data_IF_955303175601
#
_entry.id   IF_955303175601
#
_cell.length_a   1.000
_cell.length_b   1.000
_cell.length_c   1.000
_cell.angle_alpha   90.00
_cell.angle_beta   90.00
_cell.angle_gamma   90.00
#
_symmetry.space_group_name_H-M   'P 1'
#
loop_
_entity.id
_entity.type
_entity.pdbx_description
1 polymer ?
2 polymer ?
#
# COMPACT_ATOMS: atom_id res chain seq x y z
N UNK A 1 10.22 -11.69 -22.44
CA UNK A 1 9.25 -11.79 -21.32
C UNK A 1 8.63 -10.42 -20.97
N UNK A 2 7.31 -10.36 -20.72
CA UNK A 2 6.67 -9.09 -20.38
C UNK A 2 7.05 -8.56 -19.00
N UNK A 3 7.64 -9.43 -18.18
CA UNK A 3 8.02 -9.04 -16.82
C UNK A 3 9.50 -9.17 -16.54
N UNK A 4 9.93 -8.55 -15.45
CA UNK A 4 11.33 -8.61 -15.02
C UNK A 4 11.45 -9.71 -13.97
N UNK A 5 12.22 -10.78 -14.28
CA UNK A 5 12.40 -11.89 -13.35
C UNK A 5 13.34 -11.64 -12.16
N UNK A 6 14.01 -10.49 -12.19
CA UNK A 6 14.93 -10.15 -11.11
C UNK A 6 14.29 -9.25 -10.07
N UNK A 7 13.04 -8.85 -10.32
CA UNK A 7 12.33 -7.98 -9.40
C UNK A 7 11.01 -8.54 -8.89
N UNK A 8 10.83 -8.46 -7.58
CA UNK A 8 9.59 -8.87 -6.94
C UNK A 8 9.20 -7.64 -6.16
N UNK A 9 7.94 -7.21 -6.27
CA UNK A 9 7.51 -6.05 -5.51
C UNK A 9 6.02 -6.05 -5.23
N UNK A 10 5.56 -5.02 -4.53
CA UNK A 10 4.17 -4.85 -4.14
C UNK A 10 3.54 -3.82 -5.04
N UNK A 11 4.26 -3.47 -6.11
CA UNK A 11 3.93 -2.44 -7.10
C UNK A 11 4.36 -1.14 -6.43
N UNK A 12 4.73 -0.11 -7.20
CA UNK A 12 5.15 1.13 -6.55
C UNK A 12 4.16 1.94 -5.72
N UNK A 13 2.88 1.90 -6.08
CA UNK A 13 1.84 2.68 -5.38
C UNK A 13 0.71 1.79 -4.83
N UNK A 14 1.05 0.75 -4.07
CA UNK A 14 -0.01 -0.12 -3.56
C UNK A 14 -1.06 0.56 -2.71
N UNK A 15 -2.30 0.04 -2.74
CA UNK A 15 -3.38 0.62 -1.93
C UNK A 15 -3.21 -0.02 -0.55
N UNK A 16 -4.05 0.33 0.45
CA UNK A 16 -3.86 -0.31 1.76
C UNK A 16 -3.86 -1.84 1.54
N UNK A 17 -2.75 -2.48 1.88
CA UNK A 17 -2.62 -3.92 1.68
C UNK A 17 -2.24 -4.72 2.93
N UNK A 18 -2.44 -4.11 4.09
CA UNK A 18 -2.11 -4.78 5.35
C UNK A 18 -3.17 -4.51 6.40
N UNK A 19 -3.44 -5.51 7.22
CA UNK A 19 -4.40 -5.37 8.30
C UNK A 19 -3.61 -5.64 9.56
N UNK A 20 -2.80 -4.66 9.96
CA UNK A 20 -1.96 -4.78 11.14
C UNK A 20 -2.78 -4.72 12.43
N UNK A 21 -3.34 -3.57 12.76
CA UNK A 21 -4.16 -3.47 13.97
C UNK A 21 -5.62 -3.68 13.61
N UNK A 22 -6.03 -3.16 12.46
CA UNK A 22 -7.41 -3.33 11.99
C UNK A 22 -7.43 -3.51 10.47
N UNK A 23 -8.59 -3.86 9.91
CA UNK A 23 -8.72 -4.09 8.47
C UNK A 23 -8.16 -3.04 7.52
N UNK A 24 -7.22 -3.46 6.68
CA UNK A 24 -6.58 -2.59 5.69
C UNK A 24 -6.23 -1.19 6.21
N UNK A 25 -5.38 -1.15 7.24
CA UNK A 25 -5.00 0.11 7.85
C UNK A 25 -3.58 0.58 7.53
N UNK A 26 -2.93 -0.08 6.58
CA UNK A 26 -1.57 0.30 6.24
C UNK A 26 -1.15 -0.04 4.81
N UNK A 27 -0.29 0.81 4.26
CA UNK A 27 0.24 0.62 2.91
C UNK A 27 1.72 0.22 3.03
N UNK A 28 2.05 -0.99 2.59
CA UNK A 28 3.42 -1.47 2.64
C UNK A 28 3.98 -1.56 1.24
N UNK A 29 4.94 -0.70 0.93
CA UNK A 29 5.58 -0.72 -0.39
C UNK A 29 6.90 -1.45 -0.21
N UNK A 30 7.10 -2.54 -0.93
CA UNK A 30 8.34 -3.31 -0.83
C UNK A 30 8.79 -3.76 -2.21
N UNK A 31 10.06 -3.52 -2.52
CA UNK A 31 10.61 -3.91 -3.80
C UNK A 31 11.93 -4.60 -3.58
N UNK A 32 12.04 -5.80 -4.12
CA UNK A 32 13.26 -6.59 -3.99
C UNK A 32 13.85 -6.88 -5.36
N UNK A 33 15.13 -6.56 -5.54
CA UNK A 33 15.76 -6.85 -6.82
C UNK A 33 16.97 -7.73 -6.55
N UNK A 34 17.14 -8.74 -7.38
CA UNK A 34 18.25 -9.65 -7.24
C UNK A 34 19.45 -9.22 -8.07
N UNK A 35 20.62 -9.23 -7.43
CA UNK A 35 21.86 -8.84 -8.08
C UNK A 35 22.89 -9.87 -7.66
N UNK A 36 22.84 -11.05 -8.27
CA UNK A 36 23.78 -12.08 -7.90
C UNK A 36 23.41 -12.61 -6.54
N UNK A 37 24.38 -12.68 -5.63
CA UNK A 37 24.12 -13.20 -4.29
C UNK A 37 23.52 -12.21 -3.31
N UNK A 38 23.29 -10.99 -3.78
CA UNK A 38 22.71 -9.97 -2.92
C UNK A 38 21.41 -9.39 -3.49
N UNK A 39 20.43 -9.22 -2.61
CA UNK A 39 19.16 -8.64 -3.01
C UNK A 39 19.17 -7.22 -2.48
N UNK A 40 18.94 -6.26 -3.35
CA UNK A 40 18.85 -4.87 -2.93
C UNK A 40 17.38 -4.63 -2.65
N UNK A 41 17.04 -4.24 -1.42
CA UNK A 41 15.64 -3.99 -1.10
C UNK A 41 15.31 -2.60 -0.59
N UNK A 42 14.08 -2.18 -0.83
CA UNK A 42 13.61 -0.89 -0.34
C UNK A 42 12.24 -1.12 0.27
N UNK A 43 12.06 -0.67 1.50
CA UNK A 43 10.79 -0.84 2.18
C UNK A 43 10.23 0.49 2.68
N UNK A 44 8.91 0.56 2.77
CA UNK A 44 8.23 1.75 3.25
C UNK A 44 6.91 1.34 3.84
N UNK A 45 6.57 1.89 5.00
CA UNK A 45 5.31 1.57 5.68
C UNK A 45 4.64 2.83 6.19
N UNK A 46 3.35 2.96 5.95
CA UNK A 46 2.60 4.13 6.40
C UNK A 46 1.19 3.76 6.84
N UNK A 47 0.78 4.36 7.95
CA UNK A 47 -0.54 4.10 8.48
C UNK A 47 -1.56 4.95 7.75
N UNK A 48 -2.76 4.42 7.56
CA UNK A 48 -3.82 5.14 6.88
C UNK A 48 -5.16 5.03 7.61
N UNK A 49 -5.20 4.26 8.69
CA UNK A 49 -6.45 4.08 9.42
C UNK A 49 -6.19 3.56 10.81
N UNK A 50 -7.08 3.90 11.75
CA UNK A 50 -6.94 3.42 13.11
C UNK A 50 -5.76 3.97 13.87
N UNK A 51 -5.29 3.21 14.86
CA UNK A 51 -4.17 3.62 15.70
C UNK A 51 -2.85 3.93 14.98
N UNK A 52 -2.70 3.43 13.76
CA UNK A 52 -1.47 3.69 13.01
C UNK A 52 -1.43 5.12 12.47
N UNK A 53 -2.44 5.91 12.81
CA UNK A 53 -2.51 7.31 12.39
C UNK A 53 -2.26 8.18 13.60
N UNK A 54 -2.31 7.57 14.79
CA UNK A 54 -2.12 8.29 16.03
C UNK A 54 -1.45 7.36 17.04
N UNK A 55 -0.14 7.20 16.89
CA UNK A 55 0.66 6.32 17.74
C UNK A 55 0.25 6.31 19.21
N UNK A 56 -0.15 5.13 19.68
CA UNK A 56 -0.57 4.96 21.06
C UNK A 56 0.62 5.22 21.97
N UNK A 57 0.34 5.79 23.14
CA UNK A 57 1.38 6.11 24.11
C UNK A 57 2.23 4.91 24.50
N UNK A 58 1.58 3.78 24.70
CA UNK A 58 2.28 2.58 25.12
C UNK A 58 3.01 1.82 24.01
N UNK A 59 2.85 2.21 22.74
CA UNK A 59 3.54 1.50 21.67
C UNK A 59 4.99 1.97 21.55
N UNK A 60 5.90 1.03 21.29
CA UNK A 60 7.30 1.38 21.15
C UNK A 60 7.81 0.81 19.84
N UNK A 61 7.08 -0.14 19.28
CA UNK A 61 7.52 -0.76 18.04
C UNK A 61 6.38 -1.09 17.08
N UNK A 62 6.66 -0.96 15.79
CA UNK A 62 5.71 -1.27 14.74
C UNK A 62 6.47 -2.16 13.78
N UNK A 63 5.95 -3.36 13.54
CA UNK A 63 6.62 -4.26 12.64
C UNK A 63 5.72 -5.08 11.74
N UNK A 64 6.32 -5.66 10.70
CA UNK A 64 5.57 -6.49 9.77
C UNK A 64 6.41 -7.71 9.43
N UNK A 65 5.75 -8.81 9.09
CA UNK A 65 6.47 -10.02 8.73
C UNK A 65 6.08 -10.48 7.33
N UNK A 66 6.95 -11.24 6.70
CA UNK A 66 6.70 -11.77 5.37
C UNK A 66 7.29 -13.16 5.36
N UNK A 67 6.41 -14.16 5.35
CA UNK A 67 6.82 -15.56 5.36
C UNK A 67 6.68 -16.17 3.96
N UNK A 68 7.68 -16.95 3.56
CA UNK A 68 7.68 -17.58 2.25
C UNK A 68 7.82 -19.10 2.40
N UNK A 69 7.20 -19.85 1.50
CA UNK A 69 7.30 -21.32 1.57
C UNK A 69 8.67 -21.77 1.09
N UNK A 70 8.87 -23.08 0.96
CA UNK A 70 10.14 -23.62 0.53
C UNK A 70 10.56 -23.30 -0.91
N UNK A 71 9.67 -22.66 -1.66
CA UNK A 71 9.97 -22.29 -3.03
C UNK A 71 10.11 -20.79 -3.16
N UNK A 72 10.14 -20.11 -2.02
CA UNK A 72 10.28 -18.66 -2.02
C UNK A 72 9.00 -17.95 -2.42
N UNK A 73 7.87 -18.61 -2.23
CA UNK A 73 6.58 -18.03 -2.56
C UNK A 73 5.89 -17.52 -1.30
N UNK A 74 5.45 -16.26 -1.33
CA UNK A 74 4.80 -15.66 -0.17
C UNK A 74 3.55 -16.43 0.26
N UNK A 75 3.36 -16.53 1.57
CA UNK A 75 2.21 -17.22 2.15
C UNK A 75 1.32 -16.11 2.73
N UNK A 76 0.14 -15.93 2.16
CA UNK A 76 -0.75 -14.87 2.63
C UNK A 76 -1.65 -15.21 3.80
N UNK A 77 -1.04 -15.49 4.94
CA UNK A 77 -1.78 -15.79 6.16
C UNK A 77 -0.86 -15.42 7.31
N UNK A 78 -1.41 -15.31 8.53
CA UNK A 78 -0.62 -14.95 9.71
C UNK A 78 0.69 -15.74 9.76
N UNK A 79 1.82 -15.07 10.08
CA UNK A 79 1.96 -13.64 10.39
C UNK A 79 2.28 -12.70 9.23
N UNK A 80 2.13 -13.15 8.00
CA UNK A 80 2.43 -12.28 6.86
C UNK A 80 1.54 -11.03 6.83
N UNK A 81 2.18 -9.86 6.84
CA UNK A 81 1.48 -8.58 6.83
C UNK A 81 0.58 -8.37 5.60
N UNK A 82 1.11 -8.65 4.41
CA UNK A 82 0.33 -8.47 3.19
C UNK A 82 -0.91 -9.37 3.18
N UNK A 83 -2.07 -8.78 2.96
CA UNK A 83 -3.32 -9.54 2.93
C UNK A 83 -3.33 -10.44 1.69
N UNK A 84 -4.18 -11.48 1.67
CA UNK A 84 -4.21 -12.37 0.50
C UNK A 84 -4.46 -11.77 -0.90
N UNK A 85 -5.31 -10.75 -1.01
CA UNK A 85 -5.56 -10.15 -2.32
C UNK A 85 -4.48 -9.16 -2.72
N UNK A 86 -3.57 -8.87 -1.79
CA UNK A 86 -2.49 -7.92 -2.06
C UNK A 86 -1.60 -8.34 -3.22
N UNK A 87 -1.21 -7.37 -4.03
CA UNK A 87 -0.36 -7.59 -5.20
C UNK A 87 1.10 -7.88 -4.81
N UNK A 88 1.64 -8.98 -5.33
CA UNK A 88 3.02 -9.36 -5.06
C UNK A 88 3.48 -10.36 -6.10
N UNK A 89 4.56 -10.02 -6.79
CA UNK A 89 5.08 -10.91 -7.82
C UNK A 89 6.06 -10.16 -8.69
N UNK A 90 6.40 -10.74 -9.84
CA UNK A 90 7.33 -10.09 -10.75
C UNK A 90 6.78 -8.75 -11.21
N UNK A 91 7.68 -7.82 -11.51
CA UNK A 91 7.28 -6.51 -11.98
C UNK A 91 6.95 -6.55 -13.47
N UNK A 92 5.84 -5.89 -13.82
CA UNK A 92 5.42 -5.80 -15.20
C UNK A 92 4.80 -4.42 -15.34
N UNK A 93 5.57 -3.48 -15.89
CA UNK A 93 5.08 -2.12 -16.02
C UNK A 93 4.97 -1.54 -14.63
N UNK A 94 3.87 -0.86 -14.33
CA UNK A 94 3.69 -0.30 -13.00
C UNK A 94 2.85 -1.25 -12.16
N UNK A 95 2.76 -2.50 -12.60
CA UNK A 95 1.98 -3.54 -11.92
C UNK A 95 2.79 -4.83 -11.78
N UNK A 96 2.13 -5.93 -11.45
CA UNK A 96 2.81 -7.21 -11.32
C UNK A 96 2.26 -8.23 -12.30
N UNK A 97 3.08 -9.22 -12.63
CA UNK A 97 2.68 -10.29 -13.55
C UNK A 97 1.87 -11.26 -12.71
N UNK A 98 0.99 -12.03 -13.36
CA UNK A 98 0.19 -13.00 -12.62
C UNK A 98 0.85 -14.37 -12.60
N UNK A 99 2.01 -14.47 -13.27
CA UNK A 99 2.74 -15.73 -13.32
C UNK A 99 3.26 -16.08 -11.93
N UNK A 100 3.28 -17.37 -11.61
CA UNK A 100 3.77 -17.79 -10.31
C UNK A 100 5.30 -17.66 -10.33
N UNK A 101 5.88 -17.31 -9.19
CA UNK A 101 7.33 -17.15 -9.09
C UNK A 101 8.01 -18.51 -9.09
N UNK A 102 8.83 -18.74 -10.11
CA UNK A 102 9.53 -20.01 -10.26
C UNK A 102 11.00 -19.97 -9.84
N UNK A 103 11.51 -18.79 -9.51
CA UNK A 103 12.90 -18.64 -9.09
C UNK A 103 12.96 -17.92 -7.74
N UNK A 104 11.99 -18.24 -6.88
CA UNK A 104 11.90 -17.60 -5.59
C UNK A 104 13.09 -17.68 -4.67
N UNK A 105 13.80 -18.80 -4.71
CA UNK A 105 14.95 -18.96 -3.84
C UNK A 105 16.04 -17.95 -4.14
N UNK A 106 15.92 -17.29 -5.30
CA UNK A 106 16.91 -16.29 -5.65
C UNK A 106 16.71 -15.02 -4.85
N UNK A 107 15.52 -14.88 -4.26
CA UNK A 107 15.17 -13.70 -3.47
C UNK A 107 15.09 -13.98 -1.98
N UNK A 108 15.29 -15.23 -1.57
CA UNK A 108 15.18 -15.60 -0.16
C UNK A 108 16.46 -15.42 0.64
N UNK A 109 16.35 -15.08 1.94
CA UNK A 109 17.55 -14.91 2.74
C UNK A 109 18.23 -16.27 2.95
N UNK A 110 19.52 -16.33 2.59
CA UNK A 110 20.33 -17.52 2.73
C UNK A 110 20.26 -18.14 4.14
N UNK A 111 19.78 -19.38 4.24
CA UNK A 111 19.64 -20.04 5.54
C UNK A 111 20.95 -20.53 6.12
N UNK A 112 22.01 -20.54 5.31
CA UNK A 112 23.32 -20.94 5.83
C UNK A 112 23.86 -19.71 6.56
N UNK A 113 23.69 -18.56 5.93
CA UNK A 113 24.15 -17.30 6.50
C UNK A 113 23.29 -16.86 7.67
N UNK A 114 21.98 -17.08 7.53
CA UNK A 114 20.99 -16.72 8.54
C UNK A 114 20.13 -17.93 8.88
N UNK A 115 20.65 -18.85 9.71
CA UNK A 115 19.90 -20.05 10.10
C UNK A 115 18.60 -19.72 10.81
N UNK A 116 17.58 -20.55 10.60
CA UNK A 116 16.27 -20.35 11.21
C UNK A 116 16.27 -20.14 12.73
N UNK A 117 17.12 -20.86 13.48
CA UNK A 117 17.10 -20.66 14.93
C UNK A 117 18.06 -19.56 15.37
N UNK A 118 18.64 -18.86 14.40
CA UNK A 118 19.62 -17.82 14.72
C UNK A 118 19.13 -16.38 14.66
N UNK A 119 17.81 -16.20 14.66
CA UNK A 119 17.19 -14.87 14.59
C UNK A 119 17.73 -13.85 15.57
N UNK A 120 18.25 -14.31 16.71
CA UNK A 120 18.76 -13.39 17.72
C UNK A 120 20.23 -13.07 17.53
N UNK A 121 20.86 -13.78 16.60
CA UNK A 121 22.28 -13.53 16.31
C UNK A 121 22.37 -12.23 15.52
N UNK A 122 23.32 -11.36 15.89
CA UNK A 122 23.49 -10.09 15.21
C UNK A 122 23.63 -10.24 13.70
N UNK A 123 24.35 -11.26 13.27
CA UNK A 123 24.57 -11.49 11.85
C UNK A 123 23.26 -11.67 11.10
N UNK A 124 22.23 -12.14 11.77
CA UNK A 124 20.95 -12.34 11.10
C UNK A 124 20.10 -11.07 11.13
N UNK A 125 20.76 -9.96 11.43
CA UNK A 125 20.09 -8.67 11.50
C UNK A 125 20.84 -7.56 10.80
N UNK A 126 20.10 -6.61 10.26
CA UNK A 126 20.69 -5.43 9.61
C UNK A 126 19.93 -4.31 10.31
N UNK A 127 20.64 -3.62 11.20
CA UNK A 127 20.07 -2.53 11.97
C UNK A 127 20.64 -1.20 11.52
N UNK A 128 19.75 -0.24 11.35
CA UNK A 128 20.12 1.10 10.90
C UNK A 128 19.31 2.19 11.60
N UNK A 129 19.77 3.42 11.46
CA UNK A 129 19.06 4.54 12.04
C UNK A 129 18.34 5.28 10.93
N UNK A 130 17.06 5.56 11.15
CA UNK A 130 16.24 6.26 10.17
C UNK A 130 15.35 7.30 10.90
N UNK A 131 14.45 7.96 10.17
CA UNK A 131 13.62 8.99 10.79
C UNK A 131 12.13 8.92 10.50
N UNK A 132 11.34 8.93 11.57
CA UNK A 132 9.88 8.88 11.47
C UNK A 132 9.41 10.05 10.62
N UNK A 133 8.56 9.75 9.64
CA UNK A 133 8.03 10.75 8.71
C UNK A 133 9.15 11.49 7.99
N UNK A 134 10.36 10.93 8.04
CA UNK A 134 11.50 11.55 7.40
C UNK A 134 12.00 12.78 8.13
N UNK A 135 11.34 13.13 9.23
CA UNK A 135 11.69 14.30 10.04
C UNK A 135 12.96 14.00 10.84
N UNK A 136 14.05 14.67 10.49
CA UNK A 136 15.34 14.46 11.15
C UNK A 136 15.38 14.77 12.64
N UNK A 137 14.24 15.16 13.20
CA UNK A 137 14.19 15.45 14.61
C UNK A 137 13.52 14.28 15.34
N UNK A 138 13.04 13.32 14.55
CA UNK A 138 12.37 12.14 15.08
C UNK A 138 13.09 10.84 14.72
N UNK A 139 14.30 10.62 15.26
CA UNK A 139 15.01 9.39 14.93
C UNK A 139 14.38 8.12 15.51
N UNK A 140 14.50 7.05 14.74
CA UNK A 140 13.99 5.73 15.13
C UNK A 140 14.95 4.72 14.54
N UNK A 141 14.79 3.45 14.88
CA UNK A 141 15.63 2.41 14.33
C UNK A 141 14.82 1.39 13.56
N UNK A 142 15.39 0.92 12.45
CA UNK A 142 14.74 -0.09 11.65
C UNK A 142 15.63 -1.30 11.73
N UNK A 143 15.06 -2.42 12.13
CA UNK A 143 15.81 -3.64 12.22
C UNK A 143 15.18 -4.66 11.30
N UNK A 144 15.97 -5.17 10.36
CA UNK A 144 15.47 -6.18 9.45
C UNK A 144 16.03 -7.51 9.93
N UNK A 145 15.15 -8.47 10.23
CA UNK A 145 15.57 -9.79 10.70
C UNK A 145 15.32 -10.85 9.63
N UNK A 146 16.32 -11.71 9.42
CA UNK A 146 16.23 -12.74 8.39
C UNK A 146 15.89 -14.15 8.88
N UNK A 147 14.89 -14.74 8.26
CA UNK A 147 14.44 -16.09 8.59
C UNK A 147 14.19 -16.31 10.08
N UNK A 148 13.63 -15.30 10.74
CA UNK A 148 13.38 -15.40 12.16
C UNK A 148 11.98 -15.90 12.47
N UNK A 149 11.04 -15.65 11.58
CA UNK A 149 9.65 -16.07 11.76
C UNK A 149 9.33 -17.08 10.66
N UNK A 150 10.24 -18.04 10.49
CA UNK A 150 10.12 -19.07 9.49
C UNK A 150 9.59 -20.40 10.05
N UNK A 151 8.88 -21.15 9.21
CA UNK A 151 8.35 -22.44 9.62
C UNK A 151 9.51 -23.45 9.63
N UNK A 152 9.64 -24.19 8.53
CA UNK A 152 10.70 -25.17 8.31
C UNK A 152 10.74 -25.29 6.81
N UNK A 153 11.95 -25.27 6.27
CA UNK A 153 12.16 -25.30 4.82
C UNK A 153 11.65 -23.98 4.26
N UNK A 154 11.19 -23.09 5.15
CA UNK A 154 10.68 -21.80 4.76
C UNK A 154 11.65 -20.65 4.94
N UNK A 155 11.19 -19.44 4.61
CA UNK A 155 12.02 -18.24 4.70
C UNK A 155 11.19 -17.06 5.19
N UNK A 156 11.85 -16.00 5.63
CA UNK A 156 11.11 -14.84 6.11
C UNK A 156 11.94 -13.55 6.18
N UNK A 157 11.20 -12.45 6.25
CA UNK A 157 11.78 -11.13 6.37
C UNK A 157 10.98 -10.44 7.47
N UNK A 158 11.66 -9.71 8.34
CA UNK A 158 10.99 -9.01 9.42
C UNK A 158 11.48 -7.59 9.51
N UNK A 159 10.55 -6.64 9.54
CA UNK A 159 10.92 -5.23 9.63
C UNK A 159 10.38 -4.71 10.95
N UNK A 160 11.29 -4.20 11.77
CA UNK A 160 10.99 -3.68 13.09
C UNK A 160 11.37 -2.21 13.24
N UNK A 161 10.39 -1.32 13.30
CA UNK A 161 10.66 0.10 13.50
C UNK A 161 10.42 0.36 14.98
N UNK A 162 11.49 0.66 15.70
CA UNK A 162 11.40 0.85 17.14
C UNK A 162 11.82 2.23 17.63
N UNK A 163 11.57 2.49 18.91
CA UNK A 163 11.90 3.77 19.50
C UNK A 163 10.76 4.77 19.34
N UNK A 164 9.57 4.27 19.01
CA UNK A 164 8.39 5.11 18.81
C UNK A 164 7.84 5.62 20.15
N UNK A 165 8.40 5.10 21.22
CA UNK A 165 8.01 5.43 22.58
C UNK A 165 7.72 6.90 22.86
N UNK A 166 8.49 7.81 22.28
CA UNK A 166 8.28 9.23 22.53
C UNK A 166 7.77 10.07 21.36
N UNK A 167 7.02 9.42 20.46
CA UNK A 167 6.43 10.09 19.30
C UNK A 167 4.94 9.80 19.34
N UNK A 168 4.37 9.95 20.53
CA UNK A 168 2.96 9.69 20.75
C UNK A 168 2.08 10.72 20.08
N UNK A 169 0.88 10.27 19.72
CA UNK A 169 -0.14 11.11 19.11
C UNK A 169 0.25 11.64 17.72
N UNK A 170 1.06 10.86 17.00
CA UNK A 170 1.51 11.21 15.66
C UNK A 170 1.24 10.09 14.67
N UNK A 171 1.08 10.40 13.37
CA UNK A 171 0.83 9.32 12.41
C UNK A 171 2.12 8.52 12.19
N UNK A 172 2.00 7.20 12.01
CA UNK A 172 3.17 6.38 11.78
C UNK A 172 3.41 6.23 10.28
N UNK A 173 4.61 6.61 9.85
CA UNK A 173 4.99 6.51 8.45
C UNK A 173 6.50 6.52 8.45
N UNK A 174 7.09 5.71 7.58
CA UNK A 174 8.54 5.64 7.49
C UNK A 174 8.97 6.12 6.12
N UNK A 175 10.23 6.57 6.00
CA UNK A 175 10.66 7.01 4.66
C UNK A 175 11.02 5.74 3.91
N UNK A 176 11.49 5.85 2.67
CA UNK A 176 11.89 4.66 1.92
C UNK A 176 13.18 4.20 2.58
N UNK A 177 13.16 3.00 3.16
CA UNK A 177 14.33 2.47 3.85
C UNK A 177 15.01 1.37 3.04
N UNK A 178 16.33 1.42 2.94
CA UNK A 178 17.07 0.42 2.19
C UNK A 178 17.65 -0.68 3.10
N UNK A 179 17.85 -1.84 2.51
CA UNK A 179 18.40 -2.98 3.23
C UNK A 179 18.82 -3.97 2.17
N UNK A 180 19.56 -5.00 2.58
CA UNK A 180 20.02 -6.02 1.64
C UNK A 180 20.41 -7.25 2.43
N UNK A 181 20.50 -8.38 1.75
CA UNK A 181 20.85 -9.64 2.36
C UNK A 181 21.39 -10.66 1.34
N UNK A 182 22.10 -11.66 1.84
CA UNK A 182 22.68 -12.70 0.98
C UNK A 182 21.57 -13.64 0.60
N UNK A 183 21.52 -14.00 -0.69
CA UNK A 183 20.49 -14.87 -1.21
C UNK A 183 20.73 -16.36 -0.98
N UNK A 184 19.64 -17.11 -0.94
CA UNK A 184 19.66 -18.55 -0.75
C UNK A 184 20.30 -19.19 -1.98
N UNK A 185 19.83 -18.77 -3.15
CA UNK A 185 20.36 -19.28 -4.42
C UNK A 185 20.73 -18.13 -5.35
N UNK B 1 -8.80 0.26 -19.51
CA UNK B 1 -8.55 1.51 -18.74
C UNK B 1 -9.82 2.30 -18.49
N UNK B 2 -9.66 3.48 -17.90
CA UNK B 2 -10.80 4.35 -17.60
C UNK B 2 -11.25 5.05 -18.89
N UNK B 3 -12.55 5.25 -19.01
CA UNK B 3 -13.16 5.85 -20.20
C UNK B 3 -13.25 7.37 -20.24
N UNK B 4 -12.81 8.05 -19.18
CA UNK B 4 -12.87 9.50 -19.15
C UNK B 4 -11.54 10.16 -18.79
N UNK B 5 -11.17 11.25 -19.50
CA UNK B 5 -9.90 11.94 -19.22
C UNK B 5 -10.00 12.88 -18.01
N UNK B 6 -8.86 13.46 -17.62
CA UNK B 6 -8.80 14.37 -16.48
C UNK B 6 -9.72 15.57 -16.68
N UNK B 7 -10.74 15.70 -15.84
CA UNK B 7 -11.70 16.77 -15.94
C UNK B 7 -11.82 17.62 -14.68
N UNK B 8 -12.60 18.71 -14.79
CA UNK B 8 -12.83 19.62 -13.66
C UNK B 8 -14.33 19.77 -13.44
N UNK B 9 -14.79 19.36 -12.26
CA UNK B 9 -16.20 19.47 -11.92
C UNK B 9 -16.39 20.64 -10.95
N UNK B 10 -17.19 21.61 -11.36
CA UNK B 10 -17.46 22.79 -10.55
C UNK B 10 -18.89 22.72 -10.04
N UNK B 11 -19.06 22.55 -8.73
CA UNK B 11 -20.39 22.47 -8.13
C UNK B 11 -20.55 23.44 -6.98
N UNK B 12 -21.76 23.50 -6.41
CA UNK B 12 -22.04 24.41 -5.31
C UNK B 12 -22.31 23.72 -3.98
N UNK B 13 -21.98 24.42 -2.90
CA UNK B 13 -22.18 23.92 -1.54
C UNK B 13 -23.58 23.33 -1.40
N UNK B 14 -23.64 22.18 -0.73
CA UNK B 14 -24.91 21.51 -0.52
C UNK B 14 -25.22 20.48 -1.58
N UNK B 15 -24.88 20.77 -2.83
CA UNK B 15 -25.14 19.86 -3.92
C UNK B 15 -24.34 18.57 -3.76
N UNK B 16 -24.59 17.62 -4.64
CA UNK B 16 -23.90 16.35 -4.62
C UNK B 16 -23.06 16.25 -5.90
N UNK B 17 -21.83 15.76 -5.77
CA UNK B 17 -20.94 15.63 -6.90
C UNK B 17 -20.85 14.19 -7.35
N UNK B 18 -20.99 13.97 -8.65
CA UNK B 18 -20.89 12.63 -9.22
C UNK B 18 -19.54 12.56 -9.95
N UNK B 19 -18.59 11.86 -9.34
CA UNK B 19 -17.26 11.71 -9.91
C UNK B 19 -17.19 10.44 -10.77
N UNK B 20 -17.10 10.61 -12.10
CA UNK B 20 -17.04 9.47 -13.02
C UNK B 20 -15.74 8.70 -13.08
N UNK B 21 -15.86 7.38 -13.16
CA UNK B 21 -14.71 6.50 -13.28
C UNK B 21 -15.16 5.12 -13.80
N UNK B 22 -15.49 5.09 -15.09
CA UNK B 22 -15.92 3.85 -15.74
C UNK B 22 -14.69 3.26 -16.44
N UNK B 23 -14.52 1.94 -16.33
CA UNK B 23 -13.36 1.30 -16.93
C UNK B 23 -13.70 0.05 -17.73
N UNK B 24 -12.71 -0.43 -18.47
CA UNK B 24 -12.85 -1.62 -19.31
C UNK B 24 -11.71 -2.57 -18.92
N UNK B 25 -11.98 -3.88 -18.97
CA UNK B 25 -10.97 -4.87 -18.61
C UNK B 25 -10.47 -5.70 -19.79
N UNK B 26 -9.16 -5.96 -19.82
CA UNK B 26 -8.55 -6.76 -20.88
C UNK B 26 -8.57 -8.23 -20.49
N UNK B 27 -8.36 -9.14 -21.46
CA UNK B 27 -8.38 -10.57 -21.12
C UNK B 27 -7.17 -10.88 -20.22
N UNK B 28 -6.10 -10.10 -20.41
CA UNK B 28 -4.87 -10.26 -19.64
C UNK B 28 -5.07 -9.94 -18.17
N UNK B 29 -5.89 -8.92 -17.89
CA UNK B 29 -6.16 -8.49 -16.54
C UNK B 29 -6.85 -9.60 -15.74
N UNK B 30 -6.05 -10.47 -15.13
CA UNK B 30 -6.56 -11.59 -14.36
C UNK B 30 -6.36 -11.45 -12.86
N UNK B 31 -5.61 -10.43 -12.45
CA UNK B 31 -5.40 -10.23 -11.02
C UNK B 31 -6.69 -9.77 -10.37
N UNK B 32 -6.79 -9.82 -9.03
CA UNK B 32 -8.05 -9.39 -8.38
C UNK B 32 -8.29 -7.90 -8.59
N UNK B 33 -9.54 -7.53 -8.87
CA UNK B 33 -9.89 -6.13 -9.10
C UNK B 33 -9.61 -5.31 -7.84
N UNK B 34 -8.98 -4.16 -8.04
CA UNK B 34 -8.62 -3.27 -6.95
C UNK B 34 -8.95 -1.81 -7.31
N UNK B 35 -9.84 -1.20 -6.53
CA UNK B 35 -10.25 0.18 -6.75
C UNK B 35 -9.88 1.02 -5.53
N UNK B 36 -9.22 2.15 -5.76
CA UNK B 36 -8.85 3.06 -4.68
C UNK B 36 -9.08 4.49 -5.11
N UNK B 37 -9.74 5.26 -4.24
CA UNK B 37 -10.00 6.67 -4.50
C UNK B 37 -9.20 7.48 -3.49
N UNK B 38 -8.33 8.35 -3.98
CA UNK B 38 -7.53 9.18 -3.09
C UNK B 38 -7.90 10.65 -3.26
N UNK B 39 -7.48 11.48 -2.30
CA UNK B 39 -7.76 12.91 -2.36
C UNK B 39 -6.60 13.76 -1.89
N UNK B 40 -6.39 14.88 -2.59
CA UNK B 40 -5.34 15.84 -2.23
C UNK B 40 -6.09 17.14 -1.94
N UNK B 41 -6.51 17.34 -0.68
CA UNK B 41 -7.25 18.55 -0.28
C UNK B 41 -6.52 19.84 -0.60
N UNK B 42 -7.29 20.89 -0.81
CA UNK B 42 -6.70 22.18 -1.12
C UNK B 42 -6.34 22.92 0.16
N UNK B 43 -7.19 22.79 1.19
CA UNK B 43 -6.96 23.46 2.47
C UNK B 43 -5.65 23.03 3.15
N UNK B 44 -5.56 21.78 3.60
CA UNK B 44 -4.32 21.34 4.25
C UNK B 44 -3.32 20.90 3.19
N UNK B 45 -2.14 20.50 3.63
CA UNK B 45 -1.08 20.10 2.71
C UNK B 45 -0.88 18.62 2.49
N UNK B 46 -1.83 17.80 2.96
CA UNK B 46 -1.75 16.35 2.79
C UNK B 46 -2.06 15.98 1.34
N UNK B 47 -1.46 14.89 0.87
CA UNK B 47 -1.68 14.41 -0.49
C UNK B 47 -1.99 12.91 -0.50
N UNK B 48 -2.64 12.46 -1.58
CA UNK B 48 -2.98 11.05 -1.75
C UNK B 48 -3.65 10.38 -0.56
N UNK B 49 -4.57 11.10 0.09
CA UNK B 49 -5.30 10.56 1.23
C UNK B 49 -6.37 9.56 0.76
N UNK B 50 -6.37 8.37 1.35
CA UNK B 50 -7.34 7.33 0.97
C UNK B 50 -8.76 7.75 1.36
N UNK B 51 -9.71 7.51 0.47
CA UNK B 51 -11.11 7.86 0.72
C UNK B 51 -11.97 6.61 0.85
N UNK B 52 -11.94 5.78 -0.20
CA UNK B 52 -12.73 4.56 -0.23
C UNK B 52 -12.01 3.49 -1.06
N UNK B 53 -12.28 2.23 -0.78
CA UNK B 53 -11.66 1.14 -1.51
C UNK B 53 -12.63 0.05 -1.91
N UNK B 54 -12.16 -0.78 -2.82
CA UNK B 54 -12.89 -1.95 -3.27
C UNK B 54 -11.77 -2.96 -3.37
N UNK B 55 -11.60 -3.76 -2.32
CA UNK B 55 -10.54 -4.75 -2.26
C UNK B 55 -11.11 -6.08 -1.76
N UNK B 56 -10.73 -7.16 -2.44
CA UNK B 56 -11.23 -8.47 -2.07
C UNK B 56 -12.75 -8.52 -2.08
N UNK B 57 -13.35 -7.95 -3.13
CA UNK B 57 -14.80 -7.92 -3.31
C UNK B 57 -15.56 -7.31 -2.14
N UNK B 58 -14.97 -6.30 -1.49
CA UNK B 58 -15.60 -5.63 -0.36
C UNK B 58 -15.31 -4.13 -0.38
N UNK B 59 -16.29 -3.34 0.05
CA UNK B 59 -16.14 -1.88 0.10
C UNK B 59 -15.59 -1.51 1.47
N UNK B 60 -14.60 -0.63 1.48
CA UNK B 60 -13.99 -0.17 2.73
C UNK B 60 -13.98 1.36 2.70
N UNK B 61 -14.60 1.98 3.70
CA UNK B 61 -14.59 3.43 3.77
C UNK B 61 -14.23 3.96 5.16
N UNK B 62 -14.46 5.25 5.37
CA UNK B 62 -14.11 5.94 6.62
C UNK B 62 -12.61 5.98 6.80
N UNK B 63 -11.92 6.54 5.81
CA UNK B 63 -10.48 6.68 5.88
C UNK B 63 -10.21 8.16 6.06
N UNK B 64 -10.97 8.97 5.32
CA UNK B 64 -10.84 10.41 5.38
C UNK B 64 -11.95 10.92 6.29
N UNK B 65 -11.63 11.23 7.56
CA UNK B 65 -12.64 11.72 8.52
C UNK B 65 -13.54 12.87 8.07
N UNK B 66 -12.95 13.92 7.50
CA UNK B 66 -13.75 15.07 7.05
C UNK B 66 -14.75 14.73 5.97
N UNK B 67 -14.66 13.53 5.41
CA UNK B 67 -15.54 13.11 4.33
C UNK B 67 -16.42 11.93 4.74
N UNK B 68 -16.39 11.58 6.02
CA UNK B 68 -17.16 10.47 6.57
C UNK B 68 -18.65 10.43 6.20
N UNK B 69 -19.12 9.23 5.84
CA UNK B 69 -20.51 9.04 5.49
C UNK B 69 -21.08 9.83 4.32
N UNK B 70 -20.21 10.43 3.52
CA UNK B 70 -20.66 11.21 2.38
C UNK B 70 -20.10 10.70 1.06
N UNK B 71 -19.40 9.57 1.10
CA UNK B 71 -18.83 8.98 -0.10
C UNK B 71 -19.32 7.57 -0.25
N UNK B 72 -19.86 7.25 -1.43
CA UNK B 72 -20.35 5.90 -1.71
C UNK B 72 -20.19 5.66 -3.20
N UNK B 73 -19.98 4.40 -3.58
CA UNK B 73 -19.85 4.09 -5.01
C UNK B 73 -21.25 4.26 -5.58
N UNK B 74 -21.34 4.84 -6.78
CA UNK B 74 -22.65 5.08 -7.39
C UNK B 74 -23.25 3.83 -8.02
N UNK B 75 -22.41 3.00 -8.63
CA UNK B 75 -22.90 1.78 -9.26
C UNK B 75 -23.15 0.67 -8.25
N UNK B 76 -24.09 -0.22 -8.57
CA UNK B 76 -24.42 -1.34 -7.69
C UNK B 76 -23.69 -2.58 -8.17
N UNK B 77 -22.84 -2.39 -9.17
CA UNK B 77 -22.07 -3.47 -9.75
C UNK B 77 -20.71 -2.92 -10.21
N UNK B 78 -19.75 -2.85 -9.30
CA UNK B 78 -18.41 -2.35 -9.59
C UNK B 78 -17.75 -3.13 -10.72
N UNK B 79 -17.68 -4.44 -10.54
CA UNK B 79 -17.07 -5.34 -11.51
C UNK B 79 -17.51 -5.11 -12.93
N UNK B 80 -18.74 -4.66 -13.11
CA UNK B 80 -19.28 -4.40 -14.45
C UNK B 80 -18.43 -3.35 -15.19
N UNK B 81 -17.70 -2.53 -14.45
CA UNK B 81 -16.87 -1.52 -15.09
C UNK B 81 -17.15 -0.09 -14.67
N UNK B 82 -17.67 0.09 -13.46
CA UNK B 82 -17.97 1.43 -12.97
C UNK B 82 -17.50 1.59 -11.53
N UNK B 83 -16.59 2.53 -11.32
CA UNK B 83 -16.04 2.79 -10.00
C UNK B 83 -16.36 4.21 -9.57
N UNK B 84 -17.32 4.82 -10.25
CA UNK B 84 -17.72 6.19 -9.95
C UNK B 84 -18.21 6.31 -8.52
N UNK B 85 -18.03 7.49 -7.92
CA UNK B 85 -18.48 7.72 -6.55
C UNK B 85 -19.28 9.01 -6.42
N UNK B 86 -19.88 9.21 -5.25
CA UNK B 86 -20.66 10.40 -4.94
C UNK B 86 -20.10 11.08 -3.71
N UNK B 87 -20.30 12.38 -3.63
CA UNK B 87 -19.87 13.15 -2.47
C UNK B 87 -21.06 14.02 -2.16
N UNK B 88 -21.87 13.55 -1.20
CA UNK B 88 -23.09 14.24 -0.79
C UNK B 88 -22.84 15.43 0.12
N UNK B 89 -23.69 16.44 -0.03
CA UNK B 89 -23.62 17.66 0.78
C UNK B 89 -22.24 18.32 0.70
N UNK B 90 -21.81 18.64 -0.52
CA UNK B 90 -20.51 19.25 -0.76
C UNK B 90 -20.24 20.47 0.11
N UNK B 91 -19.00 20.59 0.57
CA UNK B 91 -18.57 21.70 1.40
C UNK B 91 -17.31 22.29 0.82
N UNK B 92 -16.97 23.52 1.24
CA UNK B 92 -15.77 24.19 0.72
C UNK B 92 -14.50 23.42 1.04
N UNK B 93 -14.53 22.64 2.12
CA UNK B 93 -13.37 21.87 2.53
C UNK B 93 -13.13 20.70 1.57
N UNK B 94 -14.13 20.36 0.77
CA UNK B 94 -14.02 19.25 -0.18
C UNK B 94 -13.24 19.55 -1.46
N UNK B 95 -12.79 20.79 -1.61
CA UNK B 95 -12.05 21.16 -2.80
C UNK B 95 -10.69 20.47 -2.81
N UNK B 96 -10.31 19.96 -3.99
CA UNK B 96 -9.04 19.29 -4.12
C UNK B 96 -9.04 18.37 -5.31
N UNK B 97 -7.93 17.66 -5.53
CA UNK B 97 -7.82 16.74 -6.63
C UNK B 97 -8.15 15.34 -6.17
N UNK B 98 -9.20 14.75 -6.76
CA UNK B 98 -9.61 13.40 -6.41
C UNK B 98 -9.07 12.47 -7.48
N UNK B 99 -8.49 11.34 -7.06
CA UNK B 99 -7.93 10.40 -8.00
C UNK B 99 -8.58 9.03 -7.88
N UNK B 100 -8.90 8.44 -9.03
CA UNK B 100 -9.52 7.13 -9.09
C UNK B 100 -8.50 6.17 -9.68
N UNK B 101 -8.15 5.13 -8.93
CA UNK B 101 -7.20 4.14 -9.41
C UNK B 101 -7.90 2.81 -9.61
N UNK B 102 -7.89 2.31 -10.84
CA UNK B 102 -8.52 1.02 -11.15
C UNK B 102 -7.43 0.06 -11.58
N UNK B 103 -7.20 -0.98 -10.77
CA UNK B 103 -6.17 -1.95 -11.07
C UNK B 103 -6.68 -3.38 -11.12
N UNK B 104 -6.11 -4.15 -12.03
CA UNK B 104 -6.44 -5.55 -12.21
C UNK B 104 -5.24 -6.14 -12.94
N UNK B 105 -4.22 -6.48 -12.15
CA UNK B 105 -2.95 -7.03 -12.63
C UNK B 105 -3.02 -7.82 -13.92
N UNK B 106 -2.14 -7.49 -14.90
CA UNK B 106 -1.12 -6.44 -14.87
C UNK B 106 -1.66 -5.06 -15.26
N UNK B 107 -2.96 -4.99 -15.51
CA UNK B 107 -3.55 -3.73 -15.90
C UNK B 107 -3.61 -2.69 -14.81
N UNK B 108 -3.55 -1.42 -15.20
CA UNK B 108 -3.62 -0.32 -14.26
C UNK B 108 -3.97 0.97 -14.98
N UNK B 109 -4.90 1.71 -14.40
CA UNK B 109 -5.37 2.97 -14.98
C UNK B 109 -5.76 3.91 -13.85
N UNK B 110 -5.76 5.20 -14.13
CA UNK B 110 -6.15 6.18 -13.13
C UNK B 110 -6.62 7.47 -13.79
N UNK B 111 -7.52 8.16 -13.10
CA UNK B 111 -8.08 9.41 -13.58
C UNK B 111 -8.04 10.43 -12.46
N UNK B 112 -7.87 11.70 -12.81
CA UNK B 112 -7.85 12.77 -11.81
C UNK B 112 -8.99 13.74 -12.07
N UNK B 113 -9.66 14.13 -11.00
CA UNK B 113 -10.77 15.06 -11.12
C UNK B 113 -10.55 16.22 -10.17
N UNK B 114 -10.63 17.42 -10.71
CA UNK B 114 -10.46 18.62 -9.90
C UNK B 114 -11.84 19.10 -9.47
N UNK B 115 -12.20 18.84 -8.22
CA UNK B 115 -13.49 19.25 -7.71
C UNK B 115 -13.42 20.63 -7.08
N UNK B 116 -14.31 21.51 -7.52
CA UNK B 116 -14.37 22.88 -7.01
C UNK B 116 -15.77 23.08 -6.45
N UNK B 117 -15.85 23.67 -5.26
CA UNK B 117 -17.14 23.94 -4.62
C UNK B 117 -17.27 25.43 -4.39
N UNK B 118 -18.35 26.01 -4.90
CA UNK B 118 -18.58 27.44 -4.75
C UNK B 118 -19.66 27.74 -3.72
N UNK B 119 -19.43 28.79 -2.92
CA UNK B 119 -20.36 29.19 -1.87
C UNK B 119 -21.79 29.35 -2.35
N UNK B 120 -22.00 30.19 -3.37
CA UNK B 120 -23.31 30.41 -3.93
C UNK B 120 -23.40 29.67 -5.26
N UNK B 121 -24.54 29.01 -5.52
CA UNK B 121 -24.71 28.25 -6.77
C UNK B 121 -24.64 29.09 -8.04
N UNK B 122 -23.42 29.29 -8.55
CA UNK B 122 -23.26 30.08 -9.77
C UNK B 122 -21.91 29.93 -10.46
N UNK B 123 -21.97 29.59 -11.74
CA UNK B 123 -20.79 29.44 -12.56
C UNK B 123 -21.05 30.33 -13.78
N UNK B 124 -22.21 30.99 -13.73
CA UNK B 124 -22.68 31.90 -14.78
C UNK B 124 -22.78 31.25 -16.15
#
# INVERSE_FOLDING_TARGET
>A
TPYDPLTLWTTPDPPPNCSLIQELDAKLTLCLTKNGSIVNGIVSLVGVKGNLLNIQSTTTTVGVHLVFDEQGRLITSTPTALVPQAYWGYRQGQSVSTNTVTNGLGFMPNVSAYPRPNASEAKSQMVSLTYLQGDTSKPITMKVAFNGITSLNGYSLTFMWSGLSNYINQPFSTPSCSFSYITQE
>B
GITTPEEMIEKAKGETAYLPCKFTLSPEDQGPLDIEWLISPADNQKVDQVIILYSGDKIYDDYYPDLKGRVHFTSNDLKSGDASINVTNLQLSDIGTYQCKVKKAPGVANKKIHLVVLVKPSGA
#
